data_IF_926391143766
#
_entry.id   IF_926391143766
#
_cell.length_a   1.000
_cell.length_b   1.000
_cell.length_c   1.000
_cell.angle_alpha   90.00
_cell.angle_beta   90.00
_cell.angle_gamma   90.00
#
_symmetry.space_group_name_H-M   'P 1'
#
loop_
_entity.id
_entity.type
_entity.pdbx_description
1 polymer ?
#
# COMPACT_ATOMS: atom_id res chain seq x y z
N UNK A 1 37.37 -28.90 17.54
CA UNK A 1 36.22 -28.77 17.29
C UNK A 1 35.13 -27.52 17.97
N UNK A 2 36.41 -26.31 17.80
CA UNK A 2 35.80 -24.96 18.11
C UNK A 2 35.17 -23.75 16.82
N UNK A 3 35.19 -25.02 15.70
CA UNK A 3 35.58 -24.24 13.86
C UNK A 3 34.06 -24.59 13.50
N UNK A 4 33.55 -25.04 13.90
CA UNK A 4 31.64 -25.79 13.72
C UNK A 4 30.64 -24.90 14.29
N UNK A 5 31.08 -24.64 15.62
CA UNK A 5 29.83 -23.76 16.55
C UNK A 5 29.89 -22.84 15.94
N UNK A 6 31.14 -21.46 15.82
CA UNK A 6 30.75 -20.77 14.68
C UNK A 6 29.89 -20.17 13.56
N UNK A 7 29.99 -21.21 12.84
CA UNK A 7 29.30 -21.67 11.47
C UNK A 7 27.79 -21.36 11.76
N UNK A 8 27.39 -22.03 12.50
CA UNK A 8 26.10 -22.63 12.66
C UNK A 8 25.39 -21.13 13.43
N UNK A 9 26.16 -20.68 14.47
CA UNK A 9 25.82 -19.62 14.95
C UNK A 9 25.54 -18.05 14.03
N UNK A 10 26.54 -17.92 13.04
CA UNK A 10 26.58 -17.42 12.29
C UNK A 10 25.49 -17.47 10.38
N UNK A 11 25.29 -18.86 10.74
CA UNK A 11 24.11 -18.69 9.69
C UNK A 11 22.70 -18.30 10.01
N UNK A 12 22.92 -18.54 11.59
CA UNK A 12 21.41 -18.19 11.86
C UNK A 12 20.95 -16.32 11.69
N UNK A 13 22.17 -15.68 11.93
CA UNK A 13 22.08 -14.52 12.10
C UNK A 13 21.84 -13.54 10.49
N UNK A 14 21.95 -14.47 9.64
CA UNK A 14 21.42 -13.80 8.28
C UNK A 14 19.92 -14.64 7.21
N UNK A 15 18.98 -14.31 8.07
CA UNK A 15 17.80 -14.58 7.52
C UNK A 15 16.78 -13.53 8.06
N UNK A 16 16.83 -12.15 8.05
CA UNK A 16 15.92 -11.43 8.04
C UNK A 16 15.27 -11.35 6.69
N UNK A 17 15.16 -11.83 5.62
CA UNK A 17 14.63 -11.56 3.96
C UNK A 17 13.32 -12.27 4.31
N UNK A 18 13.04 -13.76 4.69
CA UNK A 18 11.97 -14.31 5.22
C UNK A 18 10.59 -13.26 5.43
N UNK A 19 10.59 -13.00 6.12
CA UNK A 19 9.48 -12.19 7.15
C UNK A 19 9.11 -11.16 6.07
N UNK A 20 9.78 -10.58 5.87
CA UNK A 20 9.58 -9.19 5.34
C UNK A 20 9.08 -9.49 3.49
N UNK A 21 9.49 -10.29 2.93
CA UNK A 21 8.76 -10.99 1.96
C UNK A 21 7.43 -11.50 2.11
N UNK A 22 6.69 -12.13 2.87
CA UNK A 22 5.60 -12.84 3.35
C UNK A 22 4.59 -11.35 3.58
N UNK A 23 5.36 -10.18 4.55
CA UNK A 23 4.23 -9.12 4.82
C UNK A 23 4.20 -8.48 3.36
N UNK A 24 5.01 -8.43 2.49
CA UNK A 24 5.29 -7.58 1.28
C UNK A 24 3.93 -8.33 0.14
N UNK A 25 4.13 -9.59 0.24
CA UNK A 25 3.21 -10.68 -0.79
C UNK A 25 1.95 -10.47 0.04
N UNK A 26 1.65 -10.31 1.36
CA UNK A 26 0.28 -10.04 1.79
C UNK A 26 -0.18 -8.91 1.40
N UNK A 27 0.35 -7.88 1.65
CA UNK A 27 -0.08 -6.59 1.31
C UNK A 27 -0.61 -6.10 -0.39
N UNK A 28 0.43 -6.99 -0.77
CA UNK A 28 0.31 -7.25 -2.01
C UNK A 28 -0.73 -7.95 -3.19
N UNK A 29 -1.58 -9.39 -2.55
CA UNK A 29 -2.62 -10.00 -2.56
C UNK A 29 -3.48 -9.21 -2.21
N UNK A 30 -4.01 -8.78 -0.72
CA UNK A 30 -5.09 -8.02 -0.24
C UNK A 30 -5.26 -6.70 -1.12
N UNK A 31 -4.38 -5.82 -1.47
CA UNK A 31 -4.13 -4.39 -2.38
C UNK A 31 -4.56 -4.65 -3.48
N UNK A 32 -4.66 -6.30 -4.16
CA UNK A 32 -4.81 -6.77 -5.47
C UNK A 32 -6.24 -7.04 -5.58
N UNK A 33 -6.28 -8.16 -4.11
CA UNK A 33 -8.06 -8.54 -4.14
C UNK A 33 -8.90 -6.85 -3.78
N UNK A 34 -8.51 -5.90 -3.16
CA UNK A 34 -9.11 -4.55 -2.86
C UNK A 34 -9.08 -3.80 -4.59
N UNK A 35 -8.37 -4.14 -5.38
CA UNK A 35 -8.24 -3.60 -7.07
C UNK A 35 -9.49 -4.11 -7.62
N UNK A 36 -9.61 -5.69 -7.73
CA UNK A 36 -10.39 -6.19 -8.33
C UNK A 36 -11.94 -5.87 -8.04
N UNK A 37 -11.95 -6.41 -6.63
CA UNK A 37 -13.26 -5.69 -6.03
C UNK A 37 -14.09 -4.53 -6.17
N UNK A 38 -12.58 -3.37 -6.53
CA UNK A 38 -13.31 -2.00 -6.87
C UNK A 38 -13.48 -1.75 -8.25
N UNK A 39 -12.73 -2.13 -8.87
CA UNK A 39 -13.04 -2.25 -10.71
C UNK A 39 -14.61 -2.66 -10.80
N UNK A 40 -15.02 -3.94 -10.36
CA UNK A 40 -16.39 -4.51 -10.00
C UNK A 40 -17.43 -3.47 -10.87
N UNK A 41 -16.85 -2.74 -9.80
CA UNK A 41 -18.09 -1.22 -10.00
C UNK A 41 -17.84 -0.26 -11.36
N UNK A 42 -16.96 -0.56 -11.48
CA UNK A 42 -16.25 0.77 -12.82
C UNK A 42 -17.10 -0.37 -14.36
N UNK A 43 -17.21 -1.98 -13.96
CA UNK A 43 -16.79 -2.72 -15.28
C UNK A 43 -18.63 -3.43 -14.97
N UNK A 44 -18.74 -3.89 -13.86
CA UNK A 44 -20.19 -4.23 -14.35
C UNK A 44 -21.51 -3.23 -13.48
N UNK A 45 -22.95 -3.09 -13.99
CA UNK A 45 -23.78 -2.19 -13.56
C UNK A 45 -24.30 -2.19 -12.76
N UNK A 46 -24.58 -1.79 -11.36
CA UNK A 46 -24.98 -1.81 -10.11
C UNK A 46 -26.61 -2.52 -10.60
N UNK A 47 -27.25 -2.24 -11.88
CA UNK A 47 -28.84 -3.06 -12.21
C UNK A 47 -28.41 -4.56 -12.97
N UNK A 48 -27.35 -5.33 -12.94
CA UNK A 48 -27.52 -6.62 -13.27
C UNK A 48 -27.38 -7.41 -11.71
N UNK A 49 -27.03 -7.22 -10.58
CA UNK A 49 -26.95 -8.14 -9.69
C UNK A 49 -26.92 -6.63 -8.34
N UNK A 50 -28.06 -6.57 -7.62
CA UNK A 50 -27.86 -5.55 -6.62
C UNK A 50 -27.49 -6.59 -5.20
N UNK A 51 -27.08 -7.69 -4.90
CA UNK A 51 -27.08 -8.51 -4.28
C UNK A 51 -25.80 -8.77 -4.61
N UNK A 52 -24.90 -9.38 -5.26
CA UNK A 52 -23.69 -9.21 -5.19
C UNK A 52 -23.34 -7.83 -5.16
N UNK A 53 -23.59 -6.82 -5.82
CA UNK A 53 -22.77 -5.64 -5.72
C UNK A 53 -22.64 -5.16 -4.38
N UNK A 54 -23.67 -5.61 -3.58
CA UNK A 54 -23.40 -5.48 -1.77
C UNK A 54 -22.26 -5.99 -1.35
N UNK A 55 -22.33 -7.38 -1.55
CA UNK A 55 -21.29 -8.37 -1.04
C UNK A 55 -20.01 -7.97 -1.67
N UNK A 56 -20.03 -7.56 -3.02
CA UNK A 56 -18.88 -7.17 -3.21
C UNK A 56 -17.85 -5.57 -2.83
N UNK A 57 -19.20 -4.82 -2.37
CA UNK A 57 -19.07 -3.87 -1.27
C UNK A 57 -18.20 -4.31 -0.07
N UNK A 58 -19.00 -4.76 0.61
CA UNK A 58 -18.69 -5.37 1.79
C UNK A 58 -17.47 -6.55 1.88
N UNK A 59 -16.52 -6.90 0.92
CA UNK A 59 -15.16 -7.83 0.10
C UNK A 59 -14.50 -6.73 0.48
N UNK A 60 -14.61 -5.76 -0.32
CA UNK A 60 -13.45 -4.50 -0.97
C UNK A 60 -13.65 -3.39 0.52
N UNK A 61 -14.30 -3.46 1.44
CA UNK A 61 -14.31 -2.52 2.40
C UNK A 61 -13.40 -3.66 3.21
N UNK A 62 -13.84 -5.03 3.64
CA UNK A 62 -13.19 -5.63 4.45
C UNK A 62 -11.67 -5.95 4.09
N UNK A 63 -11.59 -6.34 2.73
CA UNK A 63 -9.80 -6.26 2.45
C UNK A 63 -9.10 -5.27 2.30
N UNK A 64 -9.93 -4.27 2.17
CA UNK A 64 -9.33 -2.81 2.20
C UNK A 64 -8.75 -2.02 3.58
N UNK A 65 -9.48 -2.39 4.73
CA UNK A 65 -9.27 -2.29 6.11
C UNK A 65 -8.01 -3.27 6.52
N UNK A 66 -8.27 -4.41 5.97
CA UNK A 66 -7.29 -5.63 6.00
C UNK A 66 -5.83 -5.64 5.62
N UNK A 67 -5.95 -4.52 4.48
CA UNK A 67 -4.87 -3.94 3.85
C UNK A 67 -3.75 -2.79 4.70
N UNK A 68 -4.06 -2.28 5.72
CA UNK A 68 -3.64 -1.31 6.64
C UNK A 68 -2.63 -2.02 7.79
N UNK A 69 -2.88 -2.74 7.79
CA UNK A 69 -2.31 -3.98 8.85
C UNK A 69 -1.06 -4.51 8.72
N UNK A 70 -0.50 -5.37 7.38
CA UNK A 70 0.67 -5.25 6.42
C UNK A 70 1.20 -4.23 5.97
N UNK A 71 0.28 -3.00 5.26
CA UNK A 71 1.10 -1.76 4.93
C UNK A 71 2.03 -0.75 6.31
N UNK A 72 1.10 -0.61 7.62
CA UNK A 72 1.67 -0.18 9.12
C UNK A 72 3.02 -0.83 9.36
N UNK A 73 2.50 -2.28 9.38
CA UNK A 73 3.81 -2.90 9.14
C UNK A 73 5.35 -3.05 8.53
N UNK A 74 4.93 -2.99 7.80
CA UNK A 74 6.17 -2.51 6.63
C UNK A 74 6.45 -1.28 7.03
N UNK A 75 5.50 -0.10 7.12
CA UNK A 75 6.25 1.20 6.82
C UNK A 75 7.25 1.76 8.31
N UNK A 76 6.76 0.68 9.11
CA UNK A 76 7.54 1.03 10.57
C UNK A 76 8.73 0.05 10.62
N UNK A 77 8.88 -1.37 9.83
CA UNK A 77 9.91 -1.98 9.74
C UNK A 77 10.88 -1.19 8.82
N UNK A 78 10.20 -0.87 7.77
CA UNK A 78 11.32 -0.06 6.78
C UNK A 78 12.15 1.24 7.54
N UNK A 79 11.19 2.44 8.41
CA UNK A 79 11.92 3.06 8.90
C UNK A 79 12.66 3.24 9.85
N UNK A 80 12.80 2.10 10.92
CA UNK A 80 13.43 1.24 11.84
C UNK A 80 14.84 0.71 10.97
N UNK A 81 14.70 0.18 10.15
CA UNK A 81 16.00 -0.57 9.46
C UNK A 81 16.59 0.45 8.22
N UNK A 82 16.29 1.84 7.92
CA UNK A 82 16.83 2.60 7.25
C UNK A 82 17.84 3.74 7.57
N UNK A 83 17.47 3.86 9.26
CA UNK A 83 17.75 4.83 10.16
C UNK A 83 16.95 6.00 9.10
N UNK A 84 16.05 5.97 8.82
CA UNK A 84 15.54 7.05 7.89
C UNK A 84 14.94 8.50 8.91
N UNK A 85 15.00 9.38 8.41
CA UNK A 85 14.70 10.82 8.98
C UNK A 85 12.82 10.57 8.88
N UNK A 86 12.33 10.84 9.87
CA UNK A 86 10.93 10.27 10.18
C UNK A 86 10.20 11.75 9.31
N UNK A 87 10.87 12.58 9.20
CA UNK A 87 10.66 13.65 8.14
C UNK A 87 10.20 13.51 6.55
N UNK A 88 11.05 12.33 6.03
CA UNK A 88 10.59 11.75 5.25
C UNK A 88 9.30 11.05 4.55
N UNK A 89 8.39 10.21 5.77
CA UNK A 89 6.96 10.21 5.85
C UNK A 89 6.20 11.46 5.91
N UNK A 90 6.37 12.59 6.42
CA UNK A 90 5.03 13.27 6.49
C UNK A 90 5.62 14.55 5.51
N UNK A 91 6.59 14.59 4.80
CA UNK A 91 7.27 15.86 3.66
C UNK A 91 7.36 14.85 2.03
N UNK A 92 6.44 14.71 1.56
CA UNK A 92 7.05 14.38 -0.06
C UNK A 92 7.85 15.00 -1.07
N UNK A 93 8.04 16.36 -1.05
CA UNK A 93 9.23 17.24 -1.58
C UNK A 93 10.38 16.88 -1.37
N UNK A 94 10.46 16.30 -0.09
CA UNK A 94 12.19 15.94 0.61
C UNK A 94 13.07 14.82 -0.45
N UNK A 95 11.82 13.65 -0.50
CA UNK A 95 12.64 12.50 -1.17
C UNK A 95 13.21 12.91 -3.06
N UNK A 96 12.47 14.40 -3.45
CA UNK A 96 13.31 14.68 -4.65
C UNK A 96 14.43 15.34 -4.68
N UNK A 97 14.90 15.66 -3.51
CA UNK A 97 16.37 16.34 -3.21
C UNK A 97 17.40 15.07 -3.25
N UNK A 98 18.32 15.46 -4.56
CA UNK A 98 19.50 14.48 -4.53
C UNK A 98 20.55 14.45 -2.89
N UNK A 99 20.99 13.69 -2.65
CA UNK A 99 22.14 13.94 -1.62
C UNK A 99 23.06 13.67 -2.64
N UNK A 100 24.42 14.79 -2.17
CA UNK A 100 25.64 14.69 -3.07
C UNK A 100 26.33 13.39 -2.91
N UNK A 101 26.83 12.71 -1.69
CA UNK A 101 27.07 11.12 -2.24
C UNK A 101 26.17 10.10 -2.23
N UNK A 102 24.98 10.93 -3.13
CA UNK A 102 24.01 9.44 -3.17
C UNK A 102 24.41 8.74 -4.99
N UNK A 103 24.29 7.51 -5.11
CA UNK A 103 24.58 6.66 -6.44
C UNK A 103 23.05 7.03 -6.84
N UNK A 104 23.06 7.58 -8.52
CA UNK A 104 21.83 7.54 -9.11
C UNK A 104 20.46 6.67 -9.23
N UNK A 105 21.18 5.22 -9.11
CA UNK A 105 20.23 3.90 -8.68
C UNK A 105 19.78 4.46 -6.79
N UNK A 106 20.41 4.33 -6.25
CA UNK A 106 19.71 4.67 -4.83
C UNK A 106 18.99 6.17 -4.74
N UNK A 107 19.39 7.02 -5.45
CA UNK A 107 18.28 7.74 -4.82
C UNK A 107 16.75 7.89 -6.12
N UNK A 108 17.01 7.06 -7.38
CA UNK A 108 16.30 6.57 -7.95
C UNK A 108 14.94 5.41 -7.25
N UNK A 109 15.46 4.18 -6.44
CA UNK A 109 15.23 3.55 -5.79
C UNK A 109 14.37 4.66 -4.09
N UNK A 110 14.97 5.55 -3.71
CA UNK A 110 14.26 6.47 -2.91
C UNK A 110 12.97 6.74 -3.72
N UNK A 111 13.41 7.24 -5.13
CA UNK A 111 12.25 7.87 -5.58
C UNK A 111 10.72 6.93 -5.57
N UNK A 112 11.03 5.86 -6.18
CA UNK A 112 10.03 5.08 -6.33
C UNK A 112 9.48 4.40 -5.06
N UNK A 113 9.71 3.85 -3.97
CA UNK A 113 9.69 3.66 -2.85
C UNK A 113 8.79 4.40 -1.88
N UNK A 114 8.46 6.28 -2.58
CA UNK A 114 8.08 6.89 -1.71
C UNK A 114 7.13 7.40 -2.38
N UNK A 115 7.35 7.32 -4.25
CA UNK A 115 6.28 7.62 -4.59
C UNK A 115 4.83 6.18 -4.07
N UNK A 116 5.54 5.25 -3.94
CA UNK A 116 4.85 3.87 -3.72
C UNK A 116 4.04 4.14 -2.90
N UNK A 117 4.54 4.62 -1.21
CA UNK A 117 4.42 4.97 -0.25
C UNK A 117 3.60 6.19 -0.10
N UNK A 118 3.51 7.39 -0.65
CA UNK A 118 2.35 8.38 -1.10
C UNK A 118 1.13 7.81 -1.43
N UNK A 119 1.20 7.39 -2.65
CA UNK A 119 -0.04 6.52 -3.80
C UNK A 119 -0.59 5.91 -2.77
N UNK A 120 -0.07 4.76 -1.88
CA UNK A 120 -0.80 4.14 -1.21
C UNK A 120 -1.63 4.90 0.61
N UNK A 121 -1.04 6.03 0.80
CA UNK A 121 -1.21 7.02 1.23
C UNK A 121 -2.32 7.62 1.12
N UNK A 122 -2.28 8.11 -0.10
CA UNK A 122 -3.95 9.10 -0.54
C UNK A 122 -4.91 8.14 -0.71
N UNK A 123 -4.75 6.78 -1.40
CA UNK A 123 -5.47 5.48 -1.49
C UNK A 123 -6.38 5.23 0.20
N UNK A 124 -5.54 5.31 0.85
CA UNK A 124 -6.24 5.08 2.36
C UNK A 124 -7.00 6.26 2.52
N UNK A 125 -6.39 7.47 2.55
CA UNK A 125 -6.93 8.40 3.15
C UNK A 125 -8.44 8.95 2.33
N UNK A 126 -8.21 8.62 1.03
CA UNK A 126 -9.50 8.57 0.25
C UNK A 126 -10.94 7.92 0.60
N UNK A 127 -10.21 6.71 0.66
CA UNK A 127 -10.99 5.46 1.60
C UNK A 127 -11.92 5.93 2.39
N UNK A 128 -11.27 6.05 3.31
CA UNK A 128 -11.94 6.76 4.50
C UNK A 128 -12.49 7.94 4.38
N UNK A 129 -12.26 8.65 3.61
CA UNK A 129 -13.56 9.82 3.34
C UNK A 129 -14.68 9.35 2.55
N UNK A 130 -14.30 8.43 1.53
CA UNK A 130 -15.36 8.44 0.61
C UNK A 130 -16.41 6.76 1.45
N UNK A 131 -16.04 6.42 2.59
CA UNK A 131 -16.47 5.05 3.50
C UNK A 131 -17.63 6.06 4.76
N UNK A 132 -16.92 7.65 5.43
CA UNK A 132 -17.45 8.10 5.87
C UNK A 132 -19.03 8.63 6.14
N UNK A 133 -20.03 8.48 5.18
CA UNK A 133 -20.98 8.47 5.24
C UNK A 133 -22.04 7.60 4.96
N UNK A 134 -21.65 6.07 4.38
CA UNK A 134 -22.01 4.87 4.77
C UNK A 134 -22.01 4.87 6.14
N UNK A 135 -20.48 5.45 6.53
CA UNK A 135 -20.42 4.17 8.29
C UNK A 135 -21.60 5.79 9.31
N UNK A 136 -21.38 6.86 8.57
CA UNK A 136 -22.28 7.83 9.62
C UNK A 136 -24.12 7.57 9.66
N UNK A 137 -24.18 6.85 8.17
CA UNK A 137 -25.49 6.19 7.76
C UNK A 137 -25.72 5.49 8.70
N UNK A 138 -25.18 4.30 8.87
CA UNK A 138 -25.19 2.95 10.11
C UNK A 138 -25.09 3.81 11.70
N UNK A 139 -24.42 4.66 11.69
CA UNK A 139 -24.72 4.79 13.07
C UNK A 139 -26.11 5.89 13.61
N UNK A 140 -26.92 6.31 12.43
CA UNK A 140 -28.43 7.22 12.67
C UNK A 140 -27.72 8.54 12.20
N UNK A 141 -26.89 8.97 11.47
CA UNK A 141 -26.55 10.25 10.86
C UNK A 141 -26.37 10.04 10.14
N UNK A 142 -27.13 11.38 9.42
CA UNK A 142 -27.04 11.58 8.00
C UNK A 142 -25.99 12.68 7.74
N UNK A 143 -24.76 12.53 6.86
CA UNK A 143 -23.81 13.47 6.70
C UNK A 143 -23.37 13.05 5.31
N UNK A 144 -23.43 14.07 4.00
CA UNK A 144 -22.71 14.07 3.22
C UNK A 144 -22.24 15.41 2.42
N UNK A 145 -20.96 15.14 2.52
CA UNK A 145 -19.62 15.74 2.26
C UNK A 145 -19.92 17.07 0.96
N UNK A 146 -20.98 17.10 0.45
CA UNK A 146 -21.19 17.51 -0.65
C UNK A 146 -21.01 16.55 -2.40
N UNK A 147 -21.47 16.55 -3.07
CA UNK A 147 -21.57 15.89 -4.36
C UNK A 147 -20.11 15.90 -5.26
N UNK A 148 -19.80 17.33 -5.19
CA UNK A 148 -18.63 17.45 -5.61
C UNK A 148 -17.21 16.95 -5.33
N UNK A 149 -17.25 17.42 -3.67
CA UNK A 149 -16.38 16.68 -2.73
C UNK A 149 -15.65 15.07 -2.49
N UNK A 150 -17.66 14.45 -2.77
CA UNK A 150 -17.24 13.13 -2.81
C UNK A 150 -16.89 12.59 -4.33
N UNK A 151 -17.57 13.64 -5.65
CA UNK A 151 -16.64 12.85 -6.96
C UNK A 151 -15.51 12.78 -6.95
N UNK A 152 -14.72 14.05 -6.66
CA UNK A 152 -13.13 14.30 -6.64
C UNK A 152 -12.51 13.10 -5.80
N UNK A 153 -12.94 12.93 -4.59
CA UNK A 153 -12.72 11.62 -3.60
C UNK A 153 -12.43 10.71 -4.20
N UNK A 154 -13.79 10.03 -5.01
CA UNK A 154 -13.50 8.88 -5.79
C UNK A 154 -12.72 8.62 -7.03
N UNK A 155 -12.16 9.90 -7.79
CA UNK A 155 -11.82 10.32 -8.99
C UNK A 155 -10.07 10.04 -8.62
N UNK A 156 -9.55 10.79 -6.93
CA UNK A 156 -8.55 10.35 -6.37
C UNK A 156 -8.59 8.83 -5.62
N UNK A 157 -9.28 8.51 -5.15
CA UNK A 157 -9.00 7.19 -4.95
C UNK A 157 -8.70 6.14 -5.80
N UNK A 158 -9.63 6.20 -7.39
CA UNK A 158 -9.30 5.43 -8.16
C UNK A 158 -7.78 6.03 -9.01
N UNK A 159 -7.92 7.24 -8.98
CA UNK A 159 -6.72 7.04 -9.61
C UNK A 159 -5.16 7.08 -9.41
N UNK A 160 -5.25 7.02 -7.61
CA UNK A 160 -4.10 6.68 -6.64
C UNK A 160 -4.18 5.16 -6.73
N UNK A 161 -5.26 4.75 -6.95
CA UNK A 161 -5.64 3.12 -6.56
C UNK A 161 -4.56 2.48 -7.86
N UNK A 162 -4.87 2.74 -9.42
CA UNK A 162 -3.90 2.26 -10.24
C UNK A 162 -3.00 2.87 -11.06
N UNK A 163 -1.96 3.70 -10.12
CA UNK A 163 -0.95 4.32 -10.09
C UNK A 163 0.15 3.32 -8.69
N UNK A 164 -0.70 3.27 -7.67
CA UNK A 164 0.28 2.67 -6.98
C UNK A 164 0.26 0.81 -7.16
N UNK A 165 -1.03 0.34 -7.85
CA UNK A 165 -0.55 -0.97 -8.40
C UNK A 165 0.19 -1.22 -9.40
N UNK A 166 0.51 -0.20 -10.48
CA UNK A 166 1.48 -0.14 -11.56
C UNK A 166 2.91 -0.20 -10.44
N UNK A 167 2.94 0.58 -9.53
CA UNK A 167 4.22 0.81 -8.98
C UNK A 167 4.20 -0.35 -8.02
N UNK A 168 3.65 -1.28 -7.54
CA UNK A 168 3.85 -2.33 -6.76
C UNK A 168 4.20 -3.64 -7.36
N UNK A 169 3.81 -3.65 -8.85
CA UNK A 169 3.87 -4.96 -10.09
C UNK A 169 4.98 -4.36 -10.58
N UNK A 170 6.05 -3.27 -10.82
CA UNK A 170 7.17 -2.63 -11.08
C UNK A 170 7.83 -3.52 -10.15
N UNK A 171 7.40 -3.35 -8.97
CA UNK A 171 8.93 -3.19 -7.65
C UNK A 171 8.65 -4.52 -7.79
N UNK A 172 7.45 -5.17 -8.00
CA UNK A 172 8.08 -7.20 -7.87
C UNK A 172 8.82 -7.55 -8.81
N UNK A 173 8.09 -7.46 -9.85
CA UNK A 173 9.37 -7.61 -11.60
C UNK A 173 10.56 -7.31 -11.34
N UNK A 174 11.28 -6.24 -11.04
CA UNK A 174 12.42 -6.18 -10.21
C UNK A 174 13.01 -6.51 -9.46
N UNK A 175 12.27 -7.20 -8.79
CA UNK A 175 13.14 -7.88 -7.25
C UNK A 175 12.95 -9.45 -7.84
N UNK A 176 12.53 -9.57 -9.05
CA UNK A 176 12.56 -11.06 -8.93
C UNK A 176 14.32 -11.13 -10.48
N UNK A 177 13.66 -10.34 -10.95
CA UNK A 177 15.48 -10.11 -11.89
C UNK A 177 16.54 -9.81 -11.13
N UNK A 178 16.56 -9.74 -9.72
CA UNK A 178 18.21 -9.44 -8.87
C UNK A 178 18.08 -11.36 -8.00
N UNK A 179 17.27 -12.08 -8.43
CA UNK A 179 17.43 -13.30 -7.42
C UNK A 179 17.58 -14.56 -9.22
N UNK A 180 17.14 -14.50 -9.75
CA UNK A 180 18.01 -14.83 -10.98
C UNK A 180 18.87 -14.65 -11.56
#
# INVERSE_FOLDING_TARGET
MESELTTAAEKEKKRPSSTINRHLLLFALLFGSAMVSGFYFYFVPNTHNWKASQIVLVIHFIVGLLTFIPFGYFVVKHQRKKEGNSLFLVMPWKAFKKKENESTWHYRQRLWGHALYWSIVIVLLSSFFVSIPAALYYMGKIYLPGYILYQISNAIHLIFSVIAGVLIVVHLMRRKNKRG
#
